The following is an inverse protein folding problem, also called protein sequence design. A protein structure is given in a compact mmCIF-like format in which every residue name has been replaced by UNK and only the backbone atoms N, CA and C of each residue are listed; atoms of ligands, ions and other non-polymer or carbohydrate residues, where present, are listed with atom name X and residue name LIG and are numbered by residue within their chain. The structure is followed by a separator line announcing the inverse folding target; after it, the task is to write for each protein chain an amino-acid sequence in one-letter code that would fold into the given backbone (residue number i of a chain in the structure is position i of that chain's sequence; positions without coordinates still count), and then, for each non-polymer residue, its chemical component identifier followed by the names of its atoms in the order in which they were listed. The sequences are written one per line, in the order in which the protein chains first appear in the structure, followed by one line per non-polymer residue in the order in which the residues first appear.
data_IF_792134846567
#
_entry.id   IF_792134846567
#
_cell.length_a   1.000
_cell.length_b   1.000
_cell.length_c   1.000
_cell.angle_alpha   90.00
_cell.angle_beta   90.00
_cell.angle_gamma   90.00
#
_symmetry.space_group_name_H-M   'P 1'
#
loop_
_entity.id
_entity.type
_entity.pdbx_description
1 polymer ?
#
# COMPACT_ATOMS: atom_id res chain seq x y z
N UNK A 1 52.54 -9.85 38.42
CA UNK A 1 51.87 -10.38 36.90
C UNK A 1 50.34 -10.68 37.02
N UNK A 2 49.83 -9.45 36.76
CA UNK A 2 49.33 -9.22 35.29
C UNK A 2 47.84 -10.20 35.11
N UNK A 3 47.13 -9.39 35.53
CA UNK A 3 45.58 -10.09 35.44
C UNK A 3 44.57 -9.21 35.20
N UNK A 4 44.63 -7.72 35.11
CA UNK A 4 43.55 -6.78 35.32
C UNK A 4 43.78 -5.82 33.91
N UNK A 5 43.50 -6.64 32.70
CA UNK A 5 43.50 -5.91 31.50
C UNK A 5 42.45 -7.02 30.71
N UNK A 6 42.03 -8.30 30.89
CA UNK A 6 41.31 -9.07 29.85
C UNK A 6 39.95 -8.62 29.77
N UNK A 7 39.26 -7.74 30.58
CA UNK A 7 37.89 -7.87 30.68
C UNK A 7 36.95 -6.85 29.82
N UNK A 8 37.68 -5.90 29.29
CA UNK A 8 37.24 -4.99 28.57
C UNK A 8 36.97 -5.09 27.08
N UNK A 9 36.70 -6.17 26.46
CA UNK A 9 37.29 -6.55 25.15
C UNK A 9 35.93 -7.42 24.41
N UNK A 10 35.20 -7.82 25.11
CA UNK A 10 34.02 -8.74 24.38
C UNK A 10 32.96 -7.85 24.16
N UNK A 11 32.56 -6.70 24.90
CA UNK A 11 31.37 -5.96 24.45
C UNK A 11 30.81 -5.09 23.30
N UNK A 12 31.59 -5.52 22.24
CA UNK A 12 31.78 -4.87 20.92
C UNK A 12 31.42 -5.56 19.73
N UNK A 13 30.43 -6.84 19.76
CA UNK A 13 30.75 -7.80 18.34
C UNK A 13 29.02 -8.13 18.28
N UNK A 14 28.26 -7.20 18.59
CA UNK A 14 26.78 -7.96 18.43
C UNK A 14 26.05 -6.61 17.76
N UNK A 15 26.23 -5.81 17.98
CA UNK A 15 25.68 -4.34 16.95
C UNK A 15 25.02 -3.93 15.59
N UNK A 16 26.15 -5.64 14.52
CA UNK A 16 25.97 -5.14 13.38
C UNK A 16 24.80 -5.54 12.85
N UNK A 17 24.07 -6.84 13.37
CA UNK A 17 22.78 -6.89 12.65
C UNK A 17 21.45 -6.14 12.40
N UNK A 18 22.26 -5.32 11.25
CA UNK A 18 21.22 -4.15 10.07
C UNK A 18 20.71 -5.74 9.10
N UNK A 19 19.59 -5.96 10.14
CA UNK A 19 18.56 -6.71 9.38
C UNK A 19 17.91 -5.38 8.24
N UNK A 20 18.57 -5.16 6.84
CA UNK A 20 17.95 -4.15 5.83
C UNK A 20 16.77 -5.20 5.69
N UNK A 21 15.31 -4.68 6.55
CA UNK A 21 14.40 -5.22 6.42
C UNK A 21 14.09 -4.52 4.53
N UNK A 22 13.61 -4.22 3.43
CA UNK A 22 14.00 -4.06 2.67
C UNK A 22 12.14 -4.08 2.84
N UNK A 23 11.78 -2.41 2.60
CA UNK A 23 10.59 -2.33 2.83
C UNK A 23 9.52 -2.81 1.73
N UNK A 24 8.88 -3.66 1.81
CA UNK A 24 8.13 -4.30 0.29
C UNK A 24 7.66 -2.61 -0.19
N UNK A 25 7.71 -2.88 -1.63
CA UNK A 25 7.41 -1.78 -2.55
C UNK A 25 6.37 -1.14 -2.25
N UNK A 26 5.36 -0.83 -1.27
CA UNK A 26 4.59 -0.23 -0.57
C UNK A 26 4.42 0.04 0.32
N UNK A 27 5.28 0.05 1.31
CA UNK A 27 5.65 0.15 2.54
C UNK A 27 6.33 1.71 3.39
N UNK A 28 6.97 2.17 1.99
CA UNK A 28 7.17 3.95 2.27
C UNK A 28 7.01 4.63 1.85
N UNK A 29 6.21 4.79 0.44
CA UNK A 29 5.18 5.89 0.18
C UNK A 29 3.92 6.57 0.55
N UNK A 30 4.68 7.73 0.77
CA UNK A 30 3.39 8.90 1.69
C UNK A 30 2.11 8.64 0.87
N UNK A 31 1.09 8.38 1.83
CA UNK A 31 -0.09 8.32 1.11
C UNK A 31 -1.35 9.18 1.86
N UNK A 32 -1.64 10.15 0.12
CA UNK A 32 -2.69 10.65 1.23
C UNK A 32 -3.93 10.63 1.18
N UNK A 33 -4.52 10.91 2.45
CA UNK A 33 -5.92 10.67 2.69
C UNK A 33 -6.83 11.23 1.49
N UNK A 34 -8.10 10.19 1.36
CA UNK A 34 -9.23 10.55 0.64
C UNK A 34 -10.35 10.20 1.52
N UNK A 35 -10.47 9.32 2.42
CA UNK A 35 -11.84 9.43 3.28
C UNK A 35 -10.95 9.08 4.72
N UNK A 36 -12.08 8.82 5.75
CA UNK A 36 -11.51 8.15 7.21
C UNK A 36 -11.05 6.64 6.59
N UNK A 37 -11.93 5.67 5.98
CA UNK A 37 -11.51 4.66 5.52
C UNK A 37 -10.51 3.99 4.24
N UNK A 38 -10.20 5.76 3.53
CA UNK A 38 -9.64 5.66 2.38
C UNK A 38 -8.03 6.11 1.83
N UNK A 39 -7.13 5.56 1.99
CA UNK A 39 -5.71 6.16 0.92
C UNK A 39 -5.36 5.74 0.04
N UNK A 40 -4.63 7.01 -0.48
CA UNK A 40 -4.18 6.64 -2.17
C UNK A 40 -3.15 7.43 -2.00
N UNK A 41 -2.32 6.94 -2.99
CA UNK A 41 -0.83 7.36 -3.68
C UNK A 41 -1.28 7.46 -5.11
N UNK A 42 -0.53 8.59 -5.96
CA UNK A 42 -0.64 8.83 -7.76
C UNK A 42 1.05 8.42 -7.81
N UNK A 43 1.52 7.92 -8.57
CA UNK A 43 2.87 8.15 -9.74
C UNK A 43 1.98 8.50 -10.85
N UNK A 44 2.86 9.86 -11.55
CA UNK A 44 2.39 10.20 -13.10
C UNK A 44 3.10 9.05 -13.87
N UNK A 45 2.73 9.13 -15.09
CA UNK A 45 3.65 8.26 -16.29
C UNK A 45 3.06 9.39 -17.27
N UNK A 46 3.86 9.44 -18.49
CA UNK A 46 3.56 10.32 -19.42
C UNK A 46 2.44 10.01 -20.37
N UNK A 47 1.85 8.55 -20.04
CA UNK A 47 0.51 8.40 -20.92
C UNK A 47 -0.65 8.39 -19.58
N UNK A 48 -0.43 8.33 -18.62
CA UNK A 48 -1.32 8.30 -17.15
C UNK A 48 -0.64 8.59 -16.01
N UNK A 49 -1.14 7.86 -15.22
CA UNK A 49 -0.61 7.15 -13.73
C UNK A 49 -1.36 6.29 -12.89
N UNK A 50 -0.16 5.33 -12.18
CA UNK A 50 -0.25 4.37 -11.53
C UNK A 50 -1.01 5.09 -10.57
N UNK A 51 -2.09 4.53 -10.11
CA UNK A 51 -3.28 4.95 -9.05
C UNK A 51 -2.93 3.53 -7.56
N UNK A 52 -2.46 3.45 -6.49
CA UNK A 52 -3.00 2.27 -5.49
C UNK A 52 -3.41 3.16 -4.46
N UNK A 53 -4.68 2.09 -4.18
CA UNK A 53 -5.32 2.63 -2.52
C UNK A 53 -5.63 1.52 -2.12
N UNK A 54 -5.23 2.00 -0.66
CA UNK A 54 -5.12 1.01 0.69
C UNK A 54 -6.52 1.85 1.27
N UNK A 55 -7.71 0.70 1.68
CA UNK A 55 -8.87 0.71 2.27
C UNK A 55 -9.10 -0.12 3.31
N UNK A 56 -9.55 0.51 4.60
CA UNK A 56 -9.62 -0.59 5.85
C UNK A 56 -10.93 -0.36 5.42
N UNK A 57 -11.04 -1.79 6.02
CA UNK A 57 -12.73 -2.02 6.37
C UNK A 57 -12.67 -1.89 7.68
N UNK A 58 -13.77 -0.34 8.38
CA UNK A 58 -14.16 -0.35 9.27
C UNK A 58 -15.30 -1.54 10.38
N UNK A 59 -16.07 -2.33 9.04
CA UNK A 59 -17.18 -3.06 9.68
C UNK A 59 -16.06 -4.36 9.68
N UNK A 60 -15.64 -5.46 10.82
CA UNK A 60 -15.08 -6.65 11.17
C UNK A 60 -15.58 -8.11 10.65
N UNK A 61 -16.32 -7.73 9.56
CA UNK A 61 -16.88 -9.05 8.79
C UNK A 61 -17.21 -8.93 7.47
N UNK A 62 -16.29 -8.99 6.56
CA UNK A 62 -15.89 -8.79 5.18
C UNK A 62 -15.68 -10.58 4.76
N UNK A 63 -16.69 -10.76 3.89
CA UNK A 63 -15.63 -12.12 3.19
C UNK A 63 -15.11 -11.91 2.00
N UNK A 64 -14.31 -12.50 1.86
CA UNK A 64 -12.96 -12.43 0.60
C UNK A 64 -13.66 -11.95 -0.43
N UNK A 65 -14.43 -12.16 -1.13
CA UNK A 65 -15.09 -12.01 -2.01
C UNK A 65 -15.87 -10.65 -2.15
N UNK A 66 -16.59 -10.40 -1.25
CA UNK A 66 -16.84 -9.13 -0.84
C UNK A 66 -15.86 -8.35 -0.69
N UNK A 67 -15.13 -8.10 -0.36
CA UNK A 67 -13.34 -7.24 0.32
C UNK A 67 -12.86 -6.68 -1.44
N UNK A 68 -12.94 -8.01 -1.97
CA UNK A 68 -12.28 -7.56 -3.22
C UNK A 68 -12.75 -7.21 -4.29
N UNK A 69 -13.89 -6.67 -4.24
CA UNK A 69 -14.98 -5.86 -4.72
C UNK A 69 -15.38 -4.57 -4.73
N UNK A 70 -15.01 -4.60 -2.94
CA UNK A 70 -15.11 -2.96 -2.24
C UNK A 70 -14.08 -2.32 -2.71
N UNK A 71 -12.61 -2.85 -2.83
CA UNK A 71 -11.54 -2.65 -2.68
C UNK A 71 -11.48 -2.05 -4.61
N UNK A 72 -11.93 -2.45 -5.63
CA UNK A 72 -11.97 -2.33 -6.90
C UNK A 72 -12.76 -1.09 -7.08
N UNK A 73 -13.74 -0.96 -6.26
CA UNK A 73 -14.92 0.01 -6.22
C UNK A 73 -14.03 1.50 -5.74
N UNK A 74 -13.40 1.65 -4.51
CA UNK A 74 -12.98 2.36 -4.07
C UNK A 74 -11.43 3.04 -5.16
N UNK A 75 -10.86 2.08 -5.25
CA UNK A 75 -9.70 2.44 -6.84
C UNK A 75 -10.46 3.53 -7.72
N UNK A 76 -11.72 2.47 -8.10
CA UNK A 76 -12.43 3.08 -9.79
C UNK A 76 -12.80 4.53 -8.96
N UNK A 77 -13.52 4.75 -7.99
CA UNK A 77 -14.31 5.99 -7.72
C UNK A 77 -12.67 7.16 -7.33
N UNK A 78 -11.86 7.05 -6.43
CA UNK A 78 -10.61 7.60 -6.46
C UNK A 78 -9.73 7.73 -7.77
N UNK A 79 -10.05 6.84 -8.93
CA UNK A 79 -9.66 7.52 -10.26
C UNK A 79 -10.52 8.32 -11.06
N UNK A 80 -12.08 8.06 -10.84
CA UNK A 80 -12.39 9.24 -11.21
C UNK A 80 -12.39 10.59 -10.63
N UNK A 81 -12.85 10.35 -9.22
CA UNK A 81 -12.38 11.62 -8.49
C UNK A 81 -11.20 12.52 -9.10
N UNK A 82 -9.89 12.06 -9.03
CA UNK A 82 -8.68 12.35 -9.81
C UNK A 82 -9.03 12.65 -11.37
N UNK A 83 -9.58 11.80 -12.08
CA UNK A 83 -9.98 12.43 -13.40
C UNK A 83 -10.63 13.66 -13.28
N UNK A 84 -11.65 13.80 -12.41
CA UNK A 84 -12.73 15.23 -12.49
C UNK A 84 -11.81 16.15 -11.95
N UNK A 85 -11.01 16.06 -10.97
CA UNK A 85 -10.19 17.32 -10.09
C UNK A 85 -9.36 17.82 -10.89
N UNK A 86 -8.72 16.95 -12.56
CA UNK A 86 -8.21 17.34 -13.57
C UNK A 86 -8.83 18.17 -14.68
N UNK A 87 -9.69 17.57 -14.45
CA UNK A 87 -10.78 17.95 -15.79
C UNK A 87 -10.01 17.13 -16.93
N UNK A 88 -9.41 16.02 -16.73
CA UNK A 88 -8.81 14.92 -18.16
C UNK A 88 -9.23 13.80 -18.03
N UNK A 89 -10.36 13.21 -18.80
CA UNK A 89 -11.12 11.75 -19.19
C UNK A 89 -9.96 10.70 -18.69
N UNK A 90 -10.07 9.82 -18.11
CA UNK A 90 -9.44 8.55 -18.19
C UNK A 90 -10.15 7.41 -18.83
N UNK A 91 -9.98 6.47 -19.33
CA UNK A 91 -10.48 5.10 -19.91
C UNK A 91 -10.62 4.65 -18.58
N UNK A 92 -11.96 3.45 -19.38
CA UNK A 92 -12.43 2.50 -18.29
C UNK A 92 -11.22 1.79 -16.91
N UNK A 93 -11.31 1.84 -16.05
CA UNK A 93 -10.54 1.33 -15.38
C UNK A 93 -10.26 -0.29 -15.90
N UNK A 94 -9.77 -0.62 -16.26
CA UNK A 94 -9.72 -2.67 -16.66
C UNK A 94 -9.51 -3.29 -15.35
N UNK A 95 -10.52 -3.95 -14.84
CA UNK A 95 -10.22 -4.69 -12.93
C UNK A 95 -9.35 -5.84 -13.57
N UNK A 96 -9.44 -6.09 -15.02
CA UNK A 96 -8.08 -7.47 -14.78
C UNK A 96 -6.39 -6.97 -14.45
N UNK A 97 -5.89 -5.74 -14.87
CA UNK A 97 -5.24 -4.93 -14.33
C UNK A 97 -5.04 -4.67 -13.20
N UNK A 98 -6.38 -4.30 -12.47
CA UNK A 98 -6.07 -4.70 -10.64
C UNK A 98 -4.95 -5.33 -10.28
N UNK A 99 -4.08 -5.21 -9.40
CA UNK A 99 -3.92 -6.13 -8.42
C UNK A 99 -4.56 -5.52 -7.01
N UNK A 100 -5.23 -6.92 -6.50
CA UNK A 100 -5.40 -6.54 -5.12
C UNK A 100 -4.91 -7.36 -4.19
N UNK A 101 -4.49 -7.27 -3.23
CA UNK A 101 -3.64 -7.72 -1.98
C UNK A 101 -4.90 -7.37 -0.52
N UNK A 102 -4.81 -8.49 -0.22
CA UNK A 102 -6.13 -8.52 0.99
C UNK A 102 -5.06 -8.70 2.71
N UNK A 103 -5.19 -7.66 3.52
CA UNK A 103 -4.38 -7.93 4.86
C UNK A 103 -5.43 -8.65 5.80
N UNK A 104 -5.42 -9.92 6.67
CA UNK A 104 -5.99 -10.28 7.73
C UNK A 104 -5.48 -9.55 8.57
N UNK A 105 -6.44 -9.57 9.80
CA UNK A 105 -6.34 -9.44 11.37
C UNK A 105 -5.76 -10.92 11.63
N UNK A 106 -5.79 -10.70 13.22
CA UNK A 106 -5.42 -11.68 14.10
C UNK A 106 -6.64 -12.80 14.17
N UNK A 107 -7.86 -12.10 14.00
CA UNK A 107 -8.82 -12.44 13.86
C UNK A 107 -9.14 -13.59 12.43
N UNK A 108 -7.83 -14.00 11.67
CA UNK A 108 -8.88 -13.95 10.36
C UNK A 108 -9.58 -13.62 9.45
N UNK A 109 -10.31 -12.45 9.63
CA UNK A 109 -10.96 -11.55 9.07
C UNK A 109 -9.99 -10.57 8.38
N UNK A 110 -10.47 -10.60 7.17
CA UNK A 110 -9.87 -9.07 5.94
C UNK A 110 -9.69 -7.83 6.69
N UNK A 111 -8.85 -6.91 7.15
CA UNK A 111 -9.06 -5.89 7.80
C UNK A 111 -8.79 -5.10 6.88
N UNK A 112 -8.16 -4.77 5.75
CA UNK A 112 -7.68 -3.98 4.97
C UNK A 112 -7.37 -4.42 3.73
N UNK A 113 -7.63 -3.35 2.46
CA UNK A 113 -7.43 -4.30 1.60
C UNK A 113 -6.30 -2.90 0.58
N UNK A 114 -5.07 -3.50 -0.35
CA UNK A 114 -4.70 -2.62 -0.68
C UNK A 114 -4.82 -3.36 -2.48
N UNK A 115 -5.27 -2.04 -3.72
CA UNK A 115 -5.40 -1.88 -5.01
C UNK A 115 -4.50 -1.30 -5.42
N UNK A 116 -3.92 -1.48 -6.99
CA UNK A 116 -3.17 -0.96 -7.58
C UNK A 116 -3.10 -1.20 -8.58
N UNK A 117 -3.48 0.13 -9.59
CA UNK A 117 -3.44 -0.28 -11.64
C UNK A 117 -3.08 1.09 -11.96
N UNK A 118 -2.77 0.65 -12.97
CA UNK A 118 -2.37 1.66 -14.55
C UNK A 118 -3.67 2.15 -14.40
N UNK A 119 -3.85 3.55 -14.74
CA UNK A 119 -5.07 4.06 -15.13
C UNK A 119 -4.19 4.96 -16.63
N UNK A 120 -4.94 4.80 -17.65
CA UNK A 120 -4.63 5.60 -18.91
C UNK A 120 -5.53 6.94 -18.94
N UNK A 121 -4.76 7.78 -19.41
CA UNK A 121 -5.92 9.21 -19.94
C UNK A 121 -6.57 8.39 -21.21
N UNK A 122 -7.66 8.74 -21.51
CA UNK A 122 -8.37 9.16 -23.02
C UNK A 122 -7.86 9.85 -23.62
N UNK A 123 -7.19 9.25 -24.87
CA UNK A 123 -6.94 9.82 -26.08
C UNK A 123 -7.80 10.55 -26.78
#
# INVERSE_FOLDING_TARGET
MQYKKVLAAVACLISAACTTTTPAPSAGRQMSTYDMDTEYTVEYVPDGFTLMVNYRYSQFIVRSSSADAACKAALASVANSLAERRQRPIEPVNEQLVKVTTTRSWSGKVAACAASAPIAWKR
#
